data_IF_711161762727
#
_entry.id   IF_711161762727
#
_cell.length_a   1.000
_cell.length_b   1.000
_cell.length_c   1.000
_cell.angle_alpha   90.00
_cell.angle_beta   90.00
_cell.angle_gamma   90.00
#
_symmetry.space_group_name_H-M   'P 1'
#
loop_
_entity.id
_entity.type
_entity.pdbx_description
1 polymer ?
#
# COMPACT_ATOMS: atom_id res chain seq x y z
N UNK A 1 7.25 -23.92 8.06
CA UNK A 1 8.53 -23.12 7.65
C UNK A 1 8.79 -21.28 8.57
N UNK A 2 9.68 -21.12 9.28
CA UNK A 2 9.34 -20.09 9.60
C UNK A 2 9.89 -19.14 9.00
N UNK A 3 9.08 -18.08 8.56
CA UNK A 3 9.03 -16.49 7.66
C UNK A 3 10.35 -15.56 8.44
N UNK A 4 11.28 -15.67 8.01
CA UNK A 4 12.22 -14.99 7.93
C UNK A 4 11.66 -13.28 8.82
N UNK A 5 11.99 -13.13 10.09
CA UNK A 5 11.48 -11.90 10.80
C UNK A 5 12.30 -10.70 10.45
N UNK A 6 11.69 -9.96 9.22
CA UNK A 6 12.48 -8.71 8.78
C UNK A 6 11.97 -7.88 9.35
N UNK A 7 11.96 -8.06 10.59
CA UNK A 7 11.72 -6.98 11.94
C UNK A 7 13.17 -5.53 11.46
N UNK A 8 12.56 -4.51 11.14
CA UNK A 8 13.48 -3.32 11.18
C UNK A 8 13.59 -2.45 12.54
N UNK A 9 14.39 -1.78 13.43
CA UNK A 9 14.14 -1.02 14.12
C UNK A 9 12.83 -0.39 13.89
N UNK A 10 11.56 -0.43 14.33
CA UNK A 10 10.33 0.17 14.27
C UNK A 10 10.42 1.97 14.41
N UNK A 11 11.59 2.13 15.32
CA UNK A 11 10.95 3.88 15.72
C UNK A 11 11.55 4.85 14.85
N UNK A 12 12.17 4.54 14.04
CA UNK A 12 12.34 5.77 12.74
C UNK A 12 11.68 5.54 11.40
N UNK A 13 11.06 4.30 11.09
CA UNK A 13 10.63 3.98 10.03
C UNK A 13 9.42 4.90 9.63
N UNK A 14 9.03 5.62 8.44
CA UNK A 14 7.32 6.12 8.30
C UNK A 14 6.86 4.70 7.81
N UNK A 15 5.58 4.86 8.42
CA UNK A 15 4.87 3.83 8.16
C UNK A 15 3.77 4.03 6.97
N UNK A 16 2.96 2.48 6.28
CA UNK A 16 2.07 2.96 5.31
C UNK A 16 1.38 1.78 5.65
N UNK A 17 -0.14 1.66 5.87
CA UNK A 17 -0.77 1.09 5.81
C UNK A 17 -1.00 0.69 4.49
N UNK A 18 -1.51 -0.92 4.12
CA UNK A 18 -1.55 -1.22 2.69
C UNK A 18 -3.38 -1.45 2.47
N UNK A 19 -4.13 -1.41 2.29
CA UNK A 19 -5.44 -2.22 2.10
C UNK A 19 -6.00 -2.35 0.78
N UNK A 20 -6.01 -3.58 0.07
CA UNK A 20 -6.98 -3.90 -0.94
C UNK A 20 -8.42 -4.87 -1.25
N UNK A 21 -8.92 -4.72 -1.80
CA UNK A 21 -10.13 -5.83 -1.90
C UNK A 21 -10.77 -5.92 -2.95
N UNK A 22 -11.74 -6.94 -3.49
CA UNK A 22 -12.60 -6.65 -4.36
C UNK A 22 -13.87 -6.56 -3.82
N UNK A 23 -15.10 -5.95 -4.42
CA UNK A 23 -16.44 -6.56 -3.95
C UNK A 23 -17.23 -6.72 -5.53
N UNK A 24 -18.64 -7.27 -4.75
CA UNK A 24 -19.40 -7.52 -5.90
C UNK A 24 -20.02 -6.37 -6.70
N UNK A 25 -20.36 -6.78 -7.54
CA UNK A 25 -20.64 -5.03 -8.47
C UNK A 25 -21.95 -4.81 -7.80
N UNK A 26 -23.05 -5.46 -6.98
CA UNK A 26 -24.26 -4.50 -6.20
C UNK A 26 -23.61 -3.65 -5.54
N UNK A 27 -22.73 -4.18 -4.78
CA UNK A 27 -22.49 -3.33 -3.32
C UNK A 27 -21.07 -2.03 -4.18
N UNK A 28 -20.60 -2.23 -5.04
CA UNK A 28 -19.47 -1.05 -5.36
C UNK A 28 -20.11 0.39 -5.58
N UNK A 29 -21.40 0.88 -5.25
CA UNK A 29 -21.52 2.08 -5.59
C UNK A 29 -21.93 2.59 -4.12
N UNK A 30 -22.00 2.24 -3.29
CA UNK A 30 -22.14 1.87 -1.89
C UNK A 30 -20.51 2.14 -1.20
N UNK A 31 -19.99 0.80 -1.74
CA UNK A 31 -18.36 0.59 -1.29
C UNK A 31 -17.68 2.00 -1.56
N UNK A 32 -17.93 2.56 -2.74
CA UNK A 32 -17.48 3.87 -2.92
C UNK A 32 -17.67 5.12 -2.43
N UNK A 33 -19.19 5.45 -2.02
CA UNK A 33 -19.80 6.42 -1.52
C UNK A 33 -19.02 6.25 -0.58
N UNK A 34 -19.24 5.36 0.64
CA UNK A 34 -18.32 5.26 1.88
C UNK A 34 -16.83 5.37 1.87
N UNK A 35 -16.18 5.14 1.07
CA UNK A 35 -15.10 5.03 1.16
C UNK A 35 -14.29 6.72 0.86
N UNK A 36 -15.25 7.35 0.30
CA UNK A 36 -15.43 8.65 -0.40
C UNK A 36 -15.45 10.03 0.62
N UNK A 37 -16.27 9.37 1.51
CA UNK A 37 -17.51 10.58 2.30
C UNK A 37 -16.98 10.21 3.90
N UNK A 38 -16.49 8.77 3.99
CA UNK A 38 -15.88 9.04 5.83
C UNK A 38 -15.05 8.13 5.58
N UNK A 39 -14.49 6.77 5.08
CA UNK A 39 -13.46 5.98 5.37
C UNK A 39 -12.19 6.84 5.38
N UNK A 40 -12.07 7.51 4.41
CA UNK A 40 -10.29 8.02 4.07
C UNK A 40 -10.31 8.84 4.95
N UNK A 41 -11.25 9.93 5.23
CA UNK A 41 -10.97 11.19 6.14
C UNK A 41 -10.85 10.41 7.60
N UNK A 42 -11.95 9.52 8.03
CA UNK A 42 -12.32 9.13 9.85
C UNK A 42 -10.56 8.61 9.83
N UNK A 43 -9.57 8.02 8.65
CA UNK A 43 -8.19 7.19 8.44
C UNK A 43 -7.57 8.63 8.57
N UNK A 44 -7.53 9.22 8.03
CA UNK A 44 -6.66 10.78 7.94
C UNK A 44 -6.20 12.01 9.51
N UNK A 45 -7.73 11.47 9.85
CA UNK A 45 -8.02 12.41 11.09
C UNK A 45 -7.55 11.97 12.62
N UNK A 46 -6.73 10.20 12.36
CA UNK A 46 -5.83 9.82 13.12
C UNK A 46 -4.70 10.29 13.21
N UNK A 47 -4.05 11.03 14.53
CA UNK A 47 -3.32 11.18 15.10
C UNK A 47 -1.99 10.77 14.19
N UNK A 48 -1.24 11.34 13.78
CA UNK A 48 0.05 10.62 13.18
C UNK A 48 0.05 10.43 11.70
N UNK A 49 -1.23 10.22 11.54
CA UNK A 49 -1.41 9.68 9.89
C UNK A 49 -1.09 11.30 8.97
N UNK A 50 -0.69 11.05 7.73
CA UNK A 50 -0.59 12.11 6.92
C UNK A 50 -0.88 12.72 6.02
N UNK A 51 -1.71 11.03 5.14
CA UNK A 51 -2.55 11.09 3.75
C UNK A 51 -3.06 9.69 3.83
N UNK A 52 -4.74 9.88 2.91
CA UNK A 52 -4.62 8.62 2.28
C UNK A 52 -4.98 8.80 0.71
N UNK A 53 -5.14 7.52 -0.01
CA UNK A 53 -5.12 7.47 -0.95
C UNK A 53 -5.90 6.05 -1.60
N UNK A 54 -6.92 6.70 -2.73
CA UNK A 54 -7.37 5.24 -3.60
C UNK A 54 -7.36 5.17 -4.68
N UNK A 55 -6.87 3.97 -4.86
CA UNK A 55 -6.56 3.86 -6.80
C UNK A 55 -7.72 2.60 -7.03
N UNK A 56 -7.67 2.94 -7.79
CA UNK A 56 -8.75 1.94 -8.92
C UNK A 56 -8.10 0.71 -10.28
N UNK A 57 -8.05 -0.70 -9.61
CA UNK A 57 -6.77 -1.39 -10.98
C UNK A 57 -7.56 -0.96 -12.14
N UNK A 58 -6.65 -1.22 -13.10
CA UNK A 58 -6.49 -0.74 -14.27
C UNK A 58 -5.79 -2.70 -14.86
N UNK A 59 -5.01 -2.80 -14.22
CA UNK A 59 -4.63 -4.42 -14.40
C UNK A 59 -3.81 -5.38 -13.21
N UNK A 60 -4.51 -5.98 -13.11
CA UNK A 60 -4.16 -7.46 -11.99
C UNK A 60 -4.61 -6.70 -10.67
N UNK A 61 -4.01 -7.88 -9.35
CA UNK A 61 -4.36 -6.93 -8.32
C UNK A 61 -5.74 -7.83 -7.91
N UNK A 62 -5.76 -6.36 -6.97
CA UNK A 62 -7.65 -6.34 -6.28
C UNK A 62 -8.09 -5.04 -6.93
N UNK A 63 -9.57 -5.10 -7.26
CA UNK A 63 -10.16 -3.85 -7.58
C UNK A 63 -10.01 -2.14 -7.36
N UNK A 64 -9.92 -1.95 -5.36
CA UNK A 64 -9.92 -1.21 -5.18
C UNK A 64 -8.25 -1.11 -4.03
N UNK A 65 -7.59 -0.07 -3.98
CA UNK A 65 -6.24 -0.14 -3.10
C UNK A 65 -6.48 1.34 -2.43
N UNK A 66 -6.32 0.77 -0.87
CA UNK A 66 -6.03 2.50 -0.09
C UNK A 66 -5.07 2.30 0.29
N UNK A 67 -3.99 3.57 0.18
CA UNK A 67 -2.85 3.56 0.83
C UNK A 67 -2.86 4.94 1.88
N UNK A 68 -2.67 4.47 3.01
CA UNK A 68 -2.33 5.14 4.23
C UNK A 68 -0.79 5.48 4.68
N UNK A 69 -0.41 6.79 4.70
CA UNK A 69 1.07 7.15 4.85
C UNK A 69 0.58 7.44 6.27
N UNK A 70 2.10 7.28 7.21
CA UNK A 70 1.75 7.26 9.00
C UNK A 70 3.61 8.00 9.24
N UNK A 71 3.18 9.09 10.08
CA UNK A 71 4.65 9.40 10.77
C UNK A 71 5.80 8.02 10.78
N UNK A 72 5.41 7.00 11.55
CA UNK A 72 6.04 6.18 12.14
C UNK A 72 5.05 4.90 12.10
N UNK A 73 5.47 3.66 12.18
CA UNK A 73 4.59 2.18 12.74
C UNK A 73 4.75 2.31 13.87
N UNK A 74 4.57 3.32 14.71
CA UNK A 74 4.54 3.10 16.23
C UNK A 74 2.42 3.86 16.17
N UNK A 75 2.39 4.66 15.00
CA UNK A 75 1.28 5.11 14.58
C UNK A 75 0.08 3.90 15.29
N UNK A 76 0.47 2.81 14.67
CA UNK A 76 -0.59 1.65 14.36
C UNK A 76 -0.69 0.72 15.96
N UNK A 77 0.11 1.64 16.87
CA UNK A 77 0.07 1.20 17.92
C UNK A 77 -0.55 1.89 19.02
N UNK A 78 -1.22 3.01 18.56
CA UNK A 78 -1.27 4.06 19.10
C UNK A 78 -3.00 4.14 19.59
N UNK A 79 -3.71 4.58 20.70
CA UNK A 79 -4.81 4.65 21.20
C UNK A 79 -5.67 5.30 20.28
N UNK A 80 -5.56 6.20 19.71
CA UNK A 80 -6.06 6.59 18.42
C UNK A 80 -6.54 5.71 17.09
N UNK A 81 -5.43 4.73 16.56
CA UNK A 81 -5.73 3.86 15.42
C UNK A 81 -6.90 2.83 16.43
N UNK A 82 -6.63 2.15 17.44
CA UNK A 82 -7.47 1.53 17.99
C UNK A 82 -8.90 1.37 18.39
N UNK A 83 -8.85 3.18 18.78
CA UNK A 83 -10.35 3.73 18.90
C UNK A 83 -10.54 3.20 17.84
N UNK A 84 -10.49 3.70 16.03
CA UNK A 84 -11.06 3.94 15.46
C UNK A 84 -11.58 2.52 14.81
N UNK A 85 -10.73 1.65 15.08
CA UNK A 85 -11.66 -0.26 15.54
C UNK A 85 -12.63 -0.24 16.24
N UNK A 86 -12.61 0.16 17.31
CA UNK A 86 -13.33 0.26 18.30
C UNK A 86 -14.82 0.71 17.94
N UNK A 87 -14.59 1.96 17.39
CA UNK A 87 -16.09 2.68 17.22
C UNK A 87 -16.22 2.85 16.00
N UNK A 88 -16.20 1.71 15.33
CA UNK A 88 -16.73 1.87 13.97
C UNK A 88 -18.15 2.51 13.55
N UNK A 89 -18.48 3.03 12.95
CA UNK A 89 -19.82 3.83 12.44
C UNK A 89 -20.82 1.93 11.73
N UNK A 90 -22.08 2.38 11.68
CA UNK A 90 -22.86 1.34 11.28
C UNK A 90 -22.51 0.65 9.93
N UNK A 91 -22.45 2.03 8.52
CA UNK A 91 -21.90 2.33 7.65
C UNK A 91 -20.48 1.78 7.41
N UNK A 92 -19.22 2.12 7.98
CA UNK A 92 -17.90 1.31 8.47
C UNK A 92 -18.11 0.08 8.16
N UNK A 93 -18.87 -0.75 9.10
CA UNK A 93 -18.95 -1.93 9.46
C UNK A 93 -19.52 -2.90 8.55
N UNK A 94 -20.89 -2.19 7.82
CA UNK A 94 -20.97 -3.21 6.63
C UNK A 94 -20.34 -3.30 5.45
N UNK A 95 -19.70 -2.38 4.82
CA UNK A 95 -18.62 -1.96 3.78
C UNK A 95 -17.25 -3.12 4.37
N UNK A 96 -16.76 -2.90 5.55
CA UNK A 96 -16.03 -3.59 5.65
C UNK A 96 -16.12 -5.49 5.53
N UNK A 97 -17.72 -5.67 6.00
CA UNK A 97 -18.04 -7.09 5.65
C UNK A 97 -18.43 -7.53 4.29
N UNK A 98 -18.80 -6.11 3.28
CA UNK A 98 -18.16 -6.65 2.29
C UNK A 98 -17.30 -6.90 0.99
N UNK A 99 -15.95 -6.41 2.11
CA UNK A 99 -15.11 -6.79 1.46
C UNK A 99 -14.85 -8.39 0.80
N UNK A 100 -14.25 -8.70 -0.27
CA UNK A 100 -13.98 -9.85 -1.03
C UNK A 100 -12.59 -9.91 -0.87
N UNK A 101 -12.06 -11.39 -0.60
CA UNK A 101 -10.28 -11.17 -0.64
C UNK A 101 -9.66 -10.54 -0.28
N UNK A 102 -9.88 -9.53 0.77
CA UNK A 102 -8.98 -8.47 1.58
C UNK A 102 -7.83 -8.83 1.50
N UNK A 103 -6.90 -7.68 1.77
CA UNK A 103 -5.93 -8.09 2.01
C UNK A 103 -4.77 -6.57 3.32
N UNK A 104 -4.35 -6.78 3.96
CA UNK A 104 -4.01 -6.16 4.65
C UNK A 104 -2.72 -6.10 5.39
N UNK A 105 -1.84 -5.07 4.89
CA UNK A 105 -0.07 -5.01 5.34
C UNK A 105 0.04 -3.68 6.05
N UNK A 106 0.74 -4.05 7.11
CA UNK A 106 1.10 -2.51 8.05
C UNK A 106 2.67 -2.33 7.38
N UNK A 107 3.34 -1.78 6.64
CA UNK A 107 4.62 -1.52 6.28
C UNK A 107 5.40 -0.32 6.62
N UNK A 108 6.64 -0.81 7.35
CA UNK A 108 7.67 0.13 7.01
C UNK A 108 8.05 0.53 5.69
N UNK A 109 8.38 2.10 5.32
CA UNK A 109 8.60 2.23 3.77
C UNK A 109 10.25 2.86 4.00
N UNK A 110 10.53 2.51 3.13
CA UNK A 110 12.25 1.71 2.73
C UNK A 110 12.61 2.74 1.12
N UNK A 111 13.70 2.46 1.09
CA UNK A 111 14.04 3.04 -0.17
C UNK A 111 13.69 4.08 -1.12
N UNK A 112 13.29 5.08 -0.53
CA UNK A 112 12.37 5.80 -1.11
C UNK A 112 13.22 7.06 -2.35
N UNK A 113 13.03 6.76 -3.57
CA UNK A 113 13.62 7.71 -4.55
C UNK A 113 12.38 8.38 -5.27
N UNK A 114 12.90 10.21 -5.18
CA UNK A 114 12.30 10.90 -5.85
C UNK A 114 10.91 11.53 -4.47
N UNK A 115 9.76 12.18 -5.28
CA UNK A 115 8.73 12.41 -4.12
C UNK A 115 7.25 13.13 -5.06
N UNK A 116 6.71 13.39 -4.05
CA UNK A 116 5.42 13.51 -4.88
C UNK A 116 4.54 12.80 -5.38
N UNK A 117 3.33 12.70 -5.78
CA UNK A 117 2.13 11.97 -5.92
C UNK A 117 1.89 11.65 -7.69
N UNK A 118 1.84 10.12 -7.86
CA UNK A 118 1.31 10.30 -9.51
C UNK A 118 0.09 9.41 -9.67
N UNK A 119 -0.24 10.00 -10.91
CA UNK A 119 -1.76 9.88 -11.20
C UNK A 119 -2.37 8.33 -11.38
N UNK A 120 -0.83 7.34 -11.47
CA UNK A 120 -0.75 6.10 -11.69
C UNK A 120 0.18 5.57 -10.96
N UNK A 121 -0.40 3.89 -10.56
CA UNK A 121 0.99 3.39 -9.37
C UNK A 121 1.12 1.50 -9.91
N UNK A 122 2.32 1.59 -9.59
CA UNK A 122 2.50 -0.33 -9.91
C UNK A 122 2.78 -0.54 -8.24
N UNK A 123 2.44 -1.68 -7.70
CA UNK A 123 2.61 -2.37 -7.09
C UNK A 123 3.32 -3.81 -7.75
N UNK A 124 4.42 -3.97 -7.16
CA UNK A 124 4.95 -5.41 -7.44
C UNK A 124 5.47 -6.23 -6.60
N UNK A 125 4.73 -7.27 -5.87
CA UNK A 125 4.87 -8.11 -5.25
C UNK A 125 6.61 -8.49 -5.31
N UNK A 126 7.02 -9.03 -4.34
CA UNK A 126 8.44 -9.13 -4.23
C UNK A 126 8.75 -10.60 -3.39
N UNK A 127 9.59 -11.31 -4.21
CA UNK A 127 9.94 -12.87 -3.61
C UNK A 127 10.64 -12.21 -1.67
N UNK A 128 10.23 -13.14 -1.13
CA UNK A 128 10.25 -13.47 0.81
C UNK A 128 12.24 -13.21 0.61
N UNK A 129 13.08 -11.93 0.48
CA UNK A 129 14.53 -12.31 0.42
C UNK A 129 15.10 -12.95 1.93
N UNK A 130 16.53 -13.54 1.62
CA UNK A 130 16.63 -14.59 2.69
C UNK A 130 18.03 -12.62 2.95
N UNK A 131 17.35 -12.31 2.69
CA UNK A 131 18.48 -10.57 3.56
C UNK A 131 17.96 -9.67 2.81
N UNK A 132 17.46 -8.74 3.78
CA UNK A 132 16.38 -7.97 3.76
C UNK A 132 16.89 -6.42 3.60
N UNK A 133 18.21 -6.12 3.73
CA UNK A 133 19.19 -5.16 3.41
C UNK A 133 19.76 -4.95 2.23
N UNK A 134 19.54 -6.33 1.45
CA UNK A 134 20.11 -6.42 0.05
C UNK A 134 19.20 -5.87 -0.56
N UNK A 135 17.71 -6.15 -0.15
CA UNK A 135 16.82 -5.88 -1.04
C UNK A 135 16.12 -4.29 -0.88
N UNK A 136 16.62 -3.66 -0.06
CA UNK A 136 16.94 -2.16 0.38
C UNK A 136 17.34 -1.90 -0.30
N UNK A 137 18.53 -2.02 -0.77
CA UNK A 137 19.78 -1.33 -1.71
C UNK A 137 19.08 -1.78 -3.21
N UNK A 138 18.83 -2.99 -3.61
CA UNK A 138 18.41 -3.26 -4.80
C UNK A 138 17.48 -2.29 -5.43
N UNK A 139 16.28 -2.17 -4.17
CA UNK A 139 15.17 -0.88 -4.44
C UNK A 139 15.68 0.47 -4.27
N UNK A 140 16.89 0.63 -3.87
CA UNK A 140 16.98 2.23 -3.95
C UNK A 140 17.54 2.04 -5.53
N UNK A 141 19.07 1.42 -5.61
CA UNK A 141 19.23 1.14 -6.94
C UNK A 141 18.33 1.50 -8.52
N UNK A 142 17.33 0.72 -7.95
CA UNK A 142 15.78 0.44 -9.39
C UNK A 142 15.20 1.87 -9.49
N UNK A 143 15.08 2.29 -8.35
CA UNK A 143 14.55 3.54 -8.15
C UNK A 143 15.22 4.79 -8.84
N UNK A 144 16.60 4.95 -8.23
CA UNK A 144 17.66 5.77 -9.17
C UNK A 144 17.98 5.63 -10.76
N UNK A 145 17.53 4.56 -10.68
CA UNK A 145 17.57 4.01 -12.16
C UNK A 145 16.20 4.82 -13.04
N UNK A 146 15.29 4.30 -12.41
CA UNK A 146 13.54 4.84 -13.22
C UNK A 146 13.64 6.18 -13.63
N UNK A 147 14.17 6.46 -12.25
CA UNK A 147 14.08 8.27 -12.01
C UNK A 147 15.59 8.79 -13.45
N UNK A 148 16.52 8.37 -13.28
CA UNK A 148 17.57 8.99 -14.14
C UNK A 148 16.90 8.22 -15.91
N UNK A 149 16.11 7.73 -15.95
CA UNK A 149 15.98 7.23 -17.78
C UNK A 149 14.37 7.14 -18.06
N UNK A 150 13.94 7.15 -16.71
CA UNK A 150 12.53 6.77 -17.56
C UNK A 150 11.47 8.14 -17.69
N UNK A 151 11.04 8.67 -18.39
CA UNK A 151 10.37 9.66 -18.39
C UNK A 151 8.76 9.83 -17.86
N UNK A 152 7.95 9.92 -17.12
CA UNK A 152 6.65 9.86 -16.36
C UNK A 152 7.05 9.35 -15.12
N UNK A 153 8.33 8.81 -14.56
CA UNK A 153 8.77 8.78 -12.71
C UNK A 153 8.50 9.71 -12.25
N UNK A 154 7.72 9.41 -11.28
CA UNK A 154 7.50 10.49 -10.12
C UNK A 154 8.47 9.87 -8.56
N UNK A 155 7.87 8.84 -8.09
CA UNK A 155 8.55 8.04 -6.95
C UNK A 155 8.43 6.79 -6.86
N UNK A 156 9.56 6.48 -6.55
CA UNK A 156 9.00 4.89 -6.19
C UNK A 156 9.56 4.35 -4.42
N UNK A 157 9.05 3.66 -3.70
CA UNK A 157 9.45 3.04 -2.28
C UNK A 157 9.24 1.62 -2.12
N UNK A 158 10.08 1.08 -0.94
CA UNK A 158 10.25 -0.62 -0.91
C UNK A 158 8.91 -0.82 0.24
N UNK A 159 7.75 -0.86 0.31
CA UNK A 159 7.57 -1.40 1.08
C UNK A 159 7.25 -2.72 1.90
N UNK A 160 7.94 -3.02 3.33
CA UNK A 160 8.21 -3.95 3.85
C UNK A 160 7.06 -4.40 4.95
N UNK A 161 6.58 -5.57 5.07
CA UNK A 161 5.76 -5.77 5.66
C UNK A 161 5.83 -5.87 7.33
N UNK A 162 5.31 -5.45 8.45
CA UNK A 162 5.91 -5.40 9.88
C UNK A 162 4.58 -6.98 10.30
N UNK A 163 5.48 -7.84 10.92
CA UNK A 163 5.04 -9.52 10.95
C UNK A 163 3.72 -8.98 12.18
N UNK A 164 3.86 -8.43 13.50
CA UNK A 164 3.15 -7.81 14.35
C UNK A 164 1.77 -7.17 13.81
N UNK A 165 2.41 -6.11 13.11
CA UNK A 165 1.03 -5.27 13.30
C UNK A 165 0.47 -5.55 11.52
N UNK A 166 0.73 -6.43 11.11
CA UNK A 166 0.07 -6.65 9.82
C UNK A 166 -1.01 -8.22 10.57
N UNK A 167 -1.99 -7.73 11.13
CA UNK A 167 -2.84 -8.51 11.55
C UNK A 167 -3.62 -8.81 10.26
N UNK A 168 -4.68 -9.81 9.93
CA UNK A 168 -5.56 -10.03 8.93
C UNK A 168 -6.83 -9.54 9.24
N UNK A 169 -7.52 -8.75 8.27
CA UNK A 169 -8.74 -8.33 8.58
C UNK A 169 -9.58 -9.82 8.83
N UNK A 170 -10.95 -9.39 8.99
CA UNK A 170 -11.97 -10.82 9.66
C UNK A 170 -12.29 -11.30 8.38
N UNK A 171 -11.99 -11.26 7.14
CA UNK A 171 -12.32 -11.56 6.41
C UNK A 171 -10.77 -12.35 4.92
N UNK A 172 -10.24 -12.20 5.48
CA UNK A 172 -8.50 -12.21 4.81
C UNK A 172 -8.30 -13.65 5.03
N UNK A 173 -8.35 -14.46 4.47
CA UNK A 173 -7.35 -15.67 4.21
C UNK A 173 -6.35 -15.69 4.98
N UNK A 174 -6.18 -16.74 6.21
CA UNK A 174 -4.84 -17.00 6.95
C UNK A 174 -4.14 -18.21 6.00
N UNK A 175 -5.15 -19.16 5.30
CA UNK A 175 -4.04 -20.20 4.74
C UNK A 175 -3.40 -19.68 3.41
N UNK A 176 -1.39 -20.51 3.99
CA UNK A 176 -0.55 -19.90 2.81
C UNK A 176 -0.18 -18.44 3.01
N UNK A 177 -0.81 -17.41 3.97
CA UNK A 177 -0.72 -16.39 3.66
C UNK A 177 0.58 -15.86 3.96
N UNK A 178 1.53 -15.31 3.07
CA UNK A 178 2.59 -14.96 2.90
C UNK A 178 3.06 -13.31 3.13
N UNK A 179 3.61 -12.52 3.65
CA UNK A 179 3.89 -10.82 4.06
C UNK A 179 5.40 -10.49 3.15
N UNK A 180 4.75 -10.56 1.58
CA UNK A 180 5.88 -10.44 0.85
C UNK A 180 6.15 -8.60 0.68
N UNK A 181 7.50 -8.35 0.60
CA UNK A 181 7.98 -7.16 0.90
C UNK A 181 6.79 -6.97 -0.91
N UNK A 182 6.75 -5.15 -0.99
CA UNK A 182 6.33 -4.77 -2.16
C UNK A 182 6.86 -3.74 -2.82
N UNK A 183 7.63 -3.64 -4.43
CA UNK A 183 7.80 -2.64 -4.56
C UNK A 183 6.56 -1.61 -5.34
N UNK A 184 6.34 -0.35 -4.40
CA UNK A 184 5.62 0.69 -5.14
C UNK A 184 6.42 2.01 -6.27
N UNK A 185 5.67 2.11 -7.75
CA UNK A 185 6.41 3.08 -8.45
C UNK A 185 5.60 3.92 -8.29
N UNK A 186 5.22 5.18 -8.64
CA UNK A 186 4.25 6.15 -8.86
C UNK A 186 5.00 7.02 -10.24
N UNK A 187 3.76 7.05 -10.93
CA UNK A 187 3.70 7.46 -12.30
C UNK A 187 2.99 8.51 -12.41
N UNK A 188 3.20 9.30 -13.73
CA UNK A 188 2.33 10.44 -14.55
C UNK A 188 1.69 9.70 -15.46
N UNK A 189 1.93 8.38 -16.15
CA UNK A 189 0.68 8.22 -17.12
C UNK A 189 0.86 6.55 -16.86
N UNK A 190 -0.23 5.75 -17.84
CA UNK A 190 -0.23 4.57 -17.73
C UNK A 190 1.11 3.65 -18.57
N UNK A 191 1.47 4.35 -19.54
CA UNK A 191 2.33 4.03 -20.10
C UNK A 191 3.69 3.76 -19.68
N UNK A 192 3.67 4.94 -18.36
CA UNK A 192 5.09 5.12 -17.79
C UNK A 192 5.38 4.08 -16.88
N UNK A 193 3.49 3.40 -15.96
CA UNK A 193 3.32 2.53 -15.49
C UNK A 193 4.04 1.58 -15.84
N UNK A 194 3.45 0.85 -17.62
CA UNK A 194 3.63 -0.56 -17.91
C UNK A 194 5.53 -0.94 -18.23
N UNK A 195 6.23 0.61 -18.23
CA UNK A 195 7.69 0.54 -18.52
C UNK A 195 7.87 0.37 -17.88
N UNK A 196 7.96 0.82 -16.50
CA UNK A 196 8.35 0.98 -14.70
C UNK A 196 8.60 -0.61 -14.03
N UNK A 197 7.04 -0.94 -14.58
CA UNK A 197 6.96 -2.27 -14.06
C UNK A 197 7.81 -3.55 -14.58
N UNK A 198 7.92 -3.31 -16.02
CA UNK A 198 8.69 -4.21 -16.66
C UNK A 198 10.10 -4.36 -16.81
N UNK A 199 10.64 -3.06 -16.22
CA UNK A 199 11.80 -2.80 -15.36
C UNK A 199 12.27 -3.25 -14.62
N UNK A 200 11.08 -2.91 -13.06
CA UNK A 200 11.60 -3.73 -12.55
C UNK A 200 11.42 -4.93 -12.02
N UNK A 201 10.46 -5.82 -12.51
CA UNK A 201 10.41 -6.79 -12.54
C UNK A 201 11.34 -7.88 -13.05
N UNK A 202 12.14 -7.32 -14.04
CA UNK A 202 13.42 -8.16 -14.26
C UNK A 202 14.81 -7.18 -13.87
N UNK A 203 14.52 -6.78 -12.71
CA UNK A 203 15.64 -6.59 -12.03
C UNK A 203 16.13 -7.37 -10.78
N UNK A 204 14.02 -7.44 -10.75
CA UNK A 204 14.30 -8.68 -9.08
C UNK A 204 13.92 -9.88 -9.68
N UNK A 205 13.96 -10.68 -10.91
CA UNK A 205 13.88 -11.28 -11.37
C UNK A 205 12.17 -12.17 -10.41
N UNK A 206 11.23 -10.98 -10.78
CA UNK A 206 10.06 -11.32 -10.66
C UNK A 206 8.84 -11.29 -11.63
N UNK A 207 8.01 -11.95 -11.52
CA UNK A 207 6.74 -12.06 -12.76
C UNK A 207 6.38 -11.11 -13.33
N UNK A 208 6.57 -9.97 -14.36
CA UNK A 208 5.79 -8.57 -14.22
C UNK A 208 4.74 -9.34 -14.33
N UNK A 209 3.96 -9.77 -14.82
CA UNK A 209 2.14 -10.33 -14.84
C UNK A 209 1.75 -10.45 -13.33
N UNK A 210 2.43 -10.71 -11.86
CA UNK A 210 2.03 -10.56 -10.58
C UNK A 210 2.23 -8.96 -10.34
N UNK A 211 2.33 -8.25 -11.44
CA UNK A 211 2.11 -6.89 -10.35
C UNK A 211 1.08 -5.91 -11.17
N UNK A 212 0.51 -5.30 -10.23
CA UNK A 212 -0.45 -4.27 -10.01
C UNK A 212 -0.68 -3.20 -11.07
N UNK A 213 -1.10 -2.52 -11.83
CA UNK A 213 -1.38 -0.99 -12.59
C UNK A 213 -2.65 -0.66 -11.67
N UNK A 214 -2.59 -0.02 -11.24
CA UNK A 214 -3.92 1.07 -10.42
C UNK A 214 -4.06 2.38 -10.82
N UNK A 215 -4.68 3.42 -11.24
CA UNK A 215 -5.08 4.76 -11.58
C UNK A 215 -5.48 5.27 -9.98
N UNK A 216 -4.81 6.54 -9.82
CA UNK A 216 -4.93 7.16 -8.88
C UNK A 216 -6.50 7.65 -8.25
N UNK A 217 -7.74 7.33 -8.08
CA UNK A 217 -8.86 8.29 -7.82
C UNK A 217 -8.97 9.79 -6.76
N UNK A 218 -8.29 9.54 -5.57
CA UNK A 218 -7.93 10.81 -5.51
C UNK A 218 -6.86 10.27 -3.61
N UNK A 219 -6.48 11.65 -3.36
CA UNK A 219 -6.01 11.62 -2.05
C UNK A 219 -6.22 13.17 -1.30
N UNK A 220 -6.23 12.66 -0.07
CA UNK A 220 -6.36 13.60 1.13
C UNK A 220 -5.14 13.67 1.31
N UNK A 221 -5.06 14.61 2.08
CA UNK A 221 -3.88 14.84 3.11
C UNK A 221 -4.43 15.40 4.23
N UNK A 222 -3.54 15.01 5.89
CA UNK A 222 -4.17 15.91 7.05
C UNK A 222 -4.00 17.26 6.72
N UNK A 223 -2.99 18.15 6.15
CA UNK A 223 -3.02 19.39 6.28
C UNK A 223 -4.05 19.94 5.69
N UNK A 224 -5.39 18.94 5.29
CA UNK A 224 -6.16 19.81 4.40
C UNK A 224 -7.65 19.32 5.21
N UNK A 225 -7.32 18.97 6.16
CA UNK A 225 -8.52 18.57 7.06
C UNK A 225 -8.29 19.68 8.21
N UNK A 226 -7.73 20.67 8.07
CA UNK A 226 -7.25 22.22 9.09
C UNK A 226 -6.97 21.80 10.66
#
# INVERSE_FOLDING_TARGET
MNTPDLSFPAANANGLLFVASDVESADDADFNRWYDQEHVEERVRIPGFLSGARYFSLEGGRKYLGLYRTESLAVFGSPGYRAAFEKQTPWSIANLDRMRQPIRRVCAVRAVTGFGSGSHVVVLPLPVPADAEALVQSAERIGLQLKKEQAGFVQSYLLVPDTALSTPLPRESTEGRVLQPMLVIETSSAAAARTARATAAGAFDADPTTGWLLALGWKLSAAELG
#
